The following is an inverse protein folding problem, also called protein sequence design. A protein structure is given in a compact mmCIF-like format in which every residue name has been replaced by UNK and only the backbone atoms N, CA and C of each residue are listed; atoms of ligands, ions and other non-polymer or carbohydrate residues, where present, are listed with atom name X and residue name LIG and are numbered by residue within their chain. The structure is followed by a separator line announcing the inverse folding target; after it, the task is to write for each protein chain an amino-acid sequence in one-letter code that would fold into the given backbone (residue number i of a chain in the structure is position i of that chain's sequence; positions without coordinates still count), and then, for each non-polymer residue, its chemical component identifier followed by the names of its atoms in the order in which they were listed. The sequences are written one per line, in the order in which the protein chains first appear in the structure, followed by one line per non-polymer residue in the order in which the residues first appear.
data_IF_577203739667
#
_entry.id   IF_577203739667
#
_cell.length_a   1.000
_cell.length_b   1.000
_cell.length_c   1.000
_cell.angle_alpha   90.00
_cell.angle_beta   90.00
_cell.angle_gamma   90.00
#
_symmetry.space_group_name_H-M   'P 1'
#
loop_
_entity.id
_entity.type
_entity.pdbx_description
1 polymer ?
#
# COMPACT_ATOMS: atom_id res chain seq x y z
N UNK A 1 10.41 -12.97 15.32
CA UNK A 1 10.03 -15.03 14.48
C UNK A 1 9.33 -15.40 15.81
N UNK A 2 9.31 -15.17 17.47
CA UNK A 2 7.85 -16.62 18.13
C UNK A 2 6.47 -16.24 17.30
N UNK A 3 6.50 -14.91 16.94
CA UNK A 3 4.40 -14.43 16.57
C UNK A 3 4.93 -15.72 15.13
N UNK A 4 5.51 -15.26 14.10
CA UNK A 4 5.44 -15.67 12.65
C UNK A 4 5.55 -17.07 13.13
N UNK A 5 6.11 -17.89 13.84
CA UNK A 5 6.33 -19.54 13.98
C UNK A 5 4.59 -19.91 14.49
N UNK A 6 4.03 -18.87 15.51
CA UNK A 6 2.83 -19.14 15.75
C UNK A 6 1.75 -19.43 14.72
N UNK A 7 1.80 -18.34 14.20
CA UNK A 7 0.88 -18.01 12.46
C UNK A 7 1.26 -19.19 11.74
N UNK A 8 2.24 -20.50 11.62
CA UNK A 8 2.29 -21.80 10.80
C UNK A 8 3.70 -21.33 10.27
N UNK A 9 4.45 -20.59 10.29
CA UNK A 9 5.85 -20.29 9.58
C UNK A 9 6.42 -21.43 9.02
N UNK A 10 6.99 -22.33 8.64
CA UNK A 10 7.72 -23.51 8.33
C UNK A 10 9.26 -23.13 9.34
N UNK A 11 9.50 -24.12 10.20
CA UNK A 11 10.57 -23.90 10.86
C UNK A 11 10.93 -25.28 11.60
N UNK A 12 12.18 -25.57 11.84
CA UNK A 12 12.77 -27.03 12.41
C UNK A 12 13.23 -26.33 13.45
N UNK A 13 13.21 -27.07 14.61
CA UNK A 13 13.37 -26.60 15.92
C UNK A 13 14.86 -27.55 16.43
N UNK A 14 16.10 -27.34 16.81
CA UNK A 14 17.15 -28.12 16.77
C UNK A 14 17.65 -27.13 18.31
N UNK A 15 17.20 -28.02 19.15
CA UNK A 15 17.73 -27.73 20.69
C UNK A 15 17.11 -26.32 21.05
N UNK A 16 17.72 -25.30 21.03
CA UNK A 16 18.00 -23.53 21.17
C UNK A 16 17.56 -22.90 20.00
N UNK A 17 17.94 -23.47 18.83
CA UNK A 17 18.11 -22.79 17.26
C UNK A 17 16.76 -23.38 16.93
N UNK A 18 16.35 -22.02 15.80
CA UNK A 18 15.76 -23.12 14.41
C UNK A 18 16.50 -22.50 13.54
N UNK A 19 16.25 -23.70 12.48
CA UNK A 19 15.98 -23.25 10.99
C UNK A 19 15.05 -23.37 10.23
N UNK A 20 15.40 -23.13 9.39
CA UNK A 20 14.43 -22.40 8.17
C UNK A 20 14.72 -22.77 6.85
N UNK A 21 14.37 -23.74 6.27
CA UNK A 21 14.25 -23.55 4.29
C UNK A 21 13.66 -22.13 3.50
N UNK A 22 14.68 -21.83 2.86
CA UNK A 22 14.37 -20.55 2.23
C UNK A 22 12.89 -20.67 1.48
N UNK A 23 13.33 -21.67 0.39
CA UNK A 23 12.37 -21.49 -0.41
C UNK A 23 10.84 -21.73 -0.01
N UNK A 24 10.98 -22.69 1.44
CA UNK A 24 9.60 -22.87 1.85
C UNK A 24 8.66 -21.84 2.92
N UNK A 25 10.05 -20.72 3.23
CA UNK A 25 9.96 -19.98 3.87
C UNK A 25 9.44 -18.47 2.31
N UNK A 26 9.51 -18.68 1.51
CA UNK A 26 9.52 -17.68 0.56
C UNK A 26 7.99 -17.91 -0.39
N UNK A 27 7.38 -19.42 -0.05
CA UNK A 27 6.15 -19.60 -0.21
C UNK A 27 5.36 -19.19 0.67
N UNK A 28 5.80 -19.44 2.10
CA UNK A 28 4.85 -19.16 3.09
C UNK A 28 4.69 -17.97 3.07
N UNK A 29 5.57 -16.93 2.43
CA UNK A 29 5.65 -15.56 2.88
C UNK A 29 4.44 -15.00 1.66
N UNK A 30 4.44 -15.65 0.52
CA UNK A 30 3.48 -15.31 -0.81
C UNK A 30 2.28 -15.96 -0.76
N UNK A 31 2.61 -16.79 0.14
CA UNK A 31 0.56 -17.61 0.25
C UNK A 31 0.42 -16.38 1.54
N UNK A 32 0.85 -16.46 2.70
CA UNK A 32 0.26 -15.78 3.97
C UNK A 32 0.66 -14.28 4.25
N UNK A 33 1.55 -13.63 4.07
CA UNK A 33 1.72 -12.55 4.27
C UNK A 33 1.25 -11.43 2.61
N UNK A 34 0.74 -11.85 1.83
CA UNK A 34 0.38 -11.01 0.86
C UNK A 34 -1.09 -10.30 1.20
N UNK A 35 -0.92 -9.26 2.50
CA UNK A 35 -2.07 -8.43 2.64
C UNK A 35 -1.67 -7.02 3.76
N UNK A 36 -0.09 -6.71 3.61
CA UNK A 36 0.56 -5.67 3.93
C UNK A 36 1.47 -4.91 3.02
N UNK A 37 1.59 -5.54 1.71
CA UNK A 37 1.39 -4.52 0.69
C UNK A 37 0.74 -3.71 0.60
N UNK A 38 0.62 -2.21 1.25
CA UNK A 38 0.01 -1.38 1.29
C UNK A 38 -1.32 -1.47 0.01
N UNK A 39 -2.23 -1.06 -0.11
CA UNK A 39 -3.26 -1.29 -1.24
C UNK A 39 -2.41 0.03 -1.98
N UNK A 40 -1.90 -1.01 -3.13
CA UNK A 40 -1.44 0.02 -4.01
C UNK A 40 -1.71 1.52 -4.30
N UNK A 41 -1.32 2.31 -3.29
CA UNK A 41 -1.81 3.94 -3.25
C UNK A 41 -1.64 4.37 -4.81
N UNK A 42 -2.18 3.66 -5.77
CA UNK A 42 -2.49 4.09 -6.96
C UNK A 42 -3.26 5.44 -7.19
N UNK A 43 -2.65 6.13 -5.91
CA UNK A 43 -2.97 8.09 -5.96
C UNK A 43 -3.18 8.32 -7.48
N UNK A 44 -2.30 7.97 -8.63
CA UNK A 44 -2.34 8.49 -9.64
C UNK A 44 -4.02 7.79 -9.98
N UNK A 45 -4.12 6.23 -9.92
CA UNK A 45 -6.09 6.12 -10.20
C UNK A 45 -6.86 6.76 -9.54
N UNK A 46 -6.62 7.27 -8.22
CA UNK A 46 -7.76 7.71 -7.20
C UNK A 46 -7.64 9.24 -7.91
N UNK A 47 -6.88 9.74 -8.26
CA UNK A 47 -6.97 11.45 -8.65
C UNK A 47 -7.46 11.67 -9.69
N UNK A 48 -6.90 10.53 -10.82
CA UNK A 48 -7.52 10.12 -12.13
C UNK A 48 -9.15 10.36 -11.77
N UNK A 49 -10.00 9.60 -11.02
CA UNK A 49 -11.18 9.29 -11.19
C UNK A 49 -11.47 10.53 -10.20
N UNK A 50 -11.04 11.33 -9.56
CA UNK A 50 -11.29 12.47 -8.53
C UNK A 50 -11.45 13.54 -9.92
N UNK A 51 -10.24 13.49 -10.86
CA UNK A 51 -10.58 14.71 -12.03
C UNK A 51 -11.31 14.35 -13.19
N UNK A 52 -11.36 12.76 -13.20
CA UNK A 52 -12.31 12.68 -14.26
C UNK A 52 -13.75 13.13 -14.20
N UNK A 53 -14.47 12.65 -12.54
CA UNK A 53 -15.82 12.99 -11.91
C UNK A 53 -15.45 14.65 -11.71
N UNK A 54 -14.70 15.42 -11.71
CA UNK A 54 -15.34 16.47 -11.63
C UNK A 54 -15.86 17.40 -12.63
N UNK A 55 -16.68 18.21 -12.30
CA UNK A 55 -17.96 19.05 -13.62
C UNK A 55 -16.52 20.07 -13.72
N UNK A 56 -17.23 20.55 -15.35
CA UNK A 56 -16.41 21.59 -15.71
C UNK A 56 -16.40 22.91 -14.99
N UNK A 57 -15.22 23.46 -14.94
CA UNK A 57 -15.84 24.92 -14.47
C UNK A 57 -15.18 25.45 -15.66
N UNK A 58 -16.00 26.87 -15.57
CA UNK A 58 -16.01 28.05 -16.79
C UNK A 58 -14.51 28.68 -16.24
N UNK A 59 -14.47 29.64 -17.14
CA UNK A 59 -13.12 30.45 -16.99
C UNK A 59 -13.10 31.15 -16.32
N UNK A 60 -14.47 32.05 -15.67
CA UNK A 60 -14.60 32.84 -14.51
C UNK A 60 -14.30 31.96 -13.49
N UNK A 61 -14.80 31.24 -13.21
CA UNK A 61 -14.97 30.08 -12.24
C UNK A 61 -12.75 29.62 -12.18
N UNK A 62 -12.32 29.39 -13.22
CA UNK A 62 -11.13 29.07 -12.67
C UNK A 62 -10.02 30.19 -12.49
N UNK A 63 -10.50 31.09 -12.66
CA UNK A 63 -9.69 32.76 -12.30
C UNK A 63 -10.24 32.82 -11.01
N UNK A 64 -11.44 33.00 -10.82
CA UNK A 64 -11.55 32.16 -8.84
C UNK A 64 -10.84 31.80 -8.30
N UNK A 65 -10.86 30.59 -8.46
CA UNK A 65 -9.87 29.71 -7.80
C UNK A 65 -8.55 29.54 -7.50
N UNK A 66 -8.25 30.74 -8.62
CA UNK A 66 -6.71 30.93 -9.08
C UNK A 66 -6.44 31.69 -8.12
N UNK A 67 -7.43 32.80 -7.78
CA UNK A 67 -6.90 34.02 -6.80
C UNK A 67 -6.99 33.28 -5.44
N UNK A 68 -7.69 32.69 -5.25
CA UNK A 68 -8.16 32.12 -3.76
C UNK A 68 -6.72 31.24 -3.95
N UNK A 69 -6.44 30.00 -4.59
CA UNK A 69 -5.08 29.17 -4.28
C UNK A 69 -3.68 30.06 -4.78
N UNK A 70 -3.78 31.08 -5.17
CA UNK A 70 -2.27 31.76 -5.94
C UNK A 70 -2.25 32.97 -4.34
N UNK A 71 -3.38 33.59 -3.34
CA UNK A 71 -3.52 34.26 -2.69
C UNK A 71 -2.33 33.68 -1.28
N UNK A 72 -1.88 32.85 -1.06
CA UNK A 72 -1.56 32.25 0.43
C UNK A 72 0.44 31.95 -0.31
N UNK A 73 0.95 33.26 -0.16
CA UNK A 73 2.24 33.42 -0.32
C UNK A 73 2.57 34.22 -0.02
#
# INVERSE_FOLDING_TARGET
MRALTRQGMPCVRVGAKLYFDLAEIDSWIDNNLVSTASPSNDHRSVIKALVDGAPEITAEQAERIRAVLGGAA
#
